data_IF_413819182608
#
_entry.id   IF_413819182608
#
_cell.length_a   1.000
_cell.length_b   1.000
_cell.length_c   1.000
_cell.angle_alpha   90.00
_cell.angle_beta   90.00
_cell.angle_gamma   90.00
#
_symmetry.space_group_name_H-M   'P 1'
#
loop_
_entity.id
_entity.type
_entity.pdbx_description
1 polymer ?
#
# COMPACT_ATOMS: atom_id res chain seq x y z
N UNK A 1 -10.13 4.71 -22.78
CA UNK A 1 -8.66 3.93 -22.55
C UNK A 1 -9.30 2.61 -22.45
N UNK A 2 -9.26 1.53 -23.91
CA UNK A 2 -9.64 0.38 -23.22
C UNK A 2 -9.03 -0.47 -22.72
N UNK A 3 -9.78 -0.61 -22.05
CA UNK A 3 -9.08 -1.80 -21.15
C UNK A 3 -8.80 -2.94 -21.18
N UNK A 4 -7.18 -3.50 -21.69
CA UNK A 4 -7.49 -4.90 -22.68
C UNK A 4 -6.97 -5.82 -21.49
N UNK A 5 -8.04 -6.61 -20.72
CA UNK A 5 -8.16 -7.29 -19.98
C UNK A 5 -7.84 -8.70 -21.34
N UNK A 6 -6.62 -9.00 -20.95
CA UNK A 6 -6.06 -10.51 -21.82
C UNK A 6 -6.32 -11.76 -20.85
N UNK A 7 -6.85 -12.72 -21.41
CA UNK A 7 -6.81 -14.26 -20.78
C UNK A 7 -5.83 -14.09 -20.79
N UNK A 8 -4.98 -15.18 -19.30
CA UNK A 8 -3.69 -15.04 -18.86
C UNK A 8 -3.75 -16.59 -18.64
N UNK A 9 -2.67 -17.65 -19.34
CA UNK A 9 -3.19 -19.12 -19.51
C UNK A 9 -1.76 -19.38 -18.54
N UNK A 10 -1.16 -18.37 -17.78
CA UNK A 10 0.11 -19.13 -16.93
C UNK A 10 0.04 -19.01 -15.49
N UNK A 11 0.75 -20.03 -14.44
CA UNK A 11 0.07 -20.03 -13.37
C UNK A 11 0.33 -18.57 -12.65
N UNK A 12 -0.53 -18.32 -11.69
CA UNK A 12 -0.70 -17.29 -10.87
C UNK A 12 0.73 -16.73 -9.98
N UNK A 13 1.58 -18.10 -9.90
CA UNK A 13 2.50 -17.77 -8.90
C UNK A 13 3.59 -18.78 -9.86
N UNK A 14 5.11 -17.91 -9.46
CA UNK A 14 6.01 -19.22 -10.49
C UNK A 14 6.77 -18.21 -11.20
N UNK A 15 7.97 -18.45 -11.95
CA UNK A 15 8.68 -18.17 -12.85
C UNK A 15 7.98 -16.79 -14.02
N UNK A 16 6.93 -16.44 -14.03
CA UNK A 16 5.92 -15.18 -14.16
C UNK A 16 6.53 -14.01 -13.39
N UNK A 17 6.34 -14.32 -11.94
CA UNK A 17 6.28 -13.56 -10.92
C UNK A 17 7.56 -12.90 -11.04
N UNK A 18 8.71 -14.42 -10.92
CA UNK A 18 10.31 -14.03 -10.61
C UNK A 18 10.81 -13.52 -11.50
N UNK A 19 10.27 -13.42 -12.76
CA UNK A 19 10.63 -12.34 -14.00
C UNK A 19 10.03 -10.95 -13.51
N UNK A 20 8.61 -11.12 -13.50
CA UNK A 20 8.19 -9.63 -13.28
C UNK A 20 8.97 -8.45 -11.96
N UNK A 21 9.07 -9.85 -10.58
CA UNK A 21 10.35 -9.20 -9.39
C UNK A 21 11.45 -8.77 -9.72
N UNK A 22 12.71 -9.63 -10.60
CA UNK A 22 13.65 -9.03 -11.08
C UNK A 22 13.33 -8.01 -12.00
N UNK A 23 12.57 -7.62 -12.99
CA UNK A 23 12.25 -6.64 -13.88
C UNK A 23 12.42 -5.47 -12.84
N UNK A 24 11.25 -5.16 -11.95
CA UNK A 24 11.12 -4.53 -11.11
C UNK A 24 12.07 -3.78 -10.06
N UNK A 25 13.23 -4.75 -9.73
CA UNK A 25 14.39 -4.77 -9.50
C UNK A 25 14.94 -3.93 -9.95
N UNK A 26 15.22 -4.02 -10.88
CA UNK A 26 16.11 -3.50 -12.26
C UNK A 26 15.79 -2.31 -12.51
N UNK A 27 14.55 -1.85 -12.34
CA UNK A 27 14.13 -0.42 -12.92
C UNK A 27 13.71 0.73 -12.15
N UNK A 28 13.83 0.33 -10.89
CA UNK A 28 13.11 1.04 -10.09
C UNK A 28 14.54 1.20 -8.82
N UNK A 29 15.51 0.28 -8.20
CA UNK A 29 15.93 -0.21 -7.20
C UNK A 29 17.68 -0.26 -7.67
N UNK A 30 18.23 0.43 -6.42
CA UNK A 30 19.58 0.20 -6.20
C UNK A 30 19.94 -1.40 -6.15
N UNK A 31 20.73 -2.12 -6.89
CA UNK A 31 20.76 -3.67 -6.79
C UNK A 31 20.73 -4.58 -5.60
N UNK A 32 22.20 -3.39 -4.72
CA UNK A 32 22.89 -3.87 -3.32
C UNK A 32 21.40 -3.74 -2.28
N UNK A 33 20.84 -2.66 -1.72
CA UNK A 33 20.00 -2.23 -1.14
C UNK A 33 19.02 -3.12 -1.37
N UNK A 34 18.99 -3.33 -2.44
CA UNK A 34 17.41 -3.95 -2.95
C UNK A 34 17.05 -5.48 -2.41
N UNK A 35 18.14 -6.01 -3.04
CA UNK A 35 18.20 -7.42 -2.59
C UNK A 35 18.40 -7.92 -1.31
N UNK A 36 19.02 -7.08 -0.32
CA UNK A 36 18.95 -7.39 1.17
C UNK A 36 17.82 -6.69 1.64
N UNK A 37 16.94 -5.71 1.40
CA UNK A 37 15.64 -5.84 1.52
C UNK A 37 14.67 -6.81 1.44
N UNK A 38 14.67 -7.72 0.18
CA UNK A 38 13.96 -8.47 -0.25
C UNK A 38 14.29 -9.69 0.61
N UNK A 39 15.00 -9.80 1.57
CA UNK A 39 15.92 -10.84 2.88
C UNK A 39 15.12 -10.67 3.50
N UNK A 40 15.08 -9.54 3.80
CA UNK A 40 14.77 -9.04 5.57
C UNK A 40 12.84 -8.85 5.68
N UNK A 41 12.63 -8.86 4.33
CA UNK A 41 10.48 -8.38 4.58
C UNK A 41 10.47 -9.84 4.72
N UNK A 42 9.68 -9.34 5.48
CA UNK A 42 8.53 -10.59 6.77
C UNK A 42 9.32 -11.87 7.25
N UNK A 43 10.18 -10.99 7.77
CA UNK A 43 11.02 -11.98 9.10
C UNK A 43 10.99 -11.33 10.67
N UNK A 44 10.88 -12.03 11.23
CA UNK A 44 10.65 -11.72 12.57
C UNK A 44 11.42 -10.84 13.14
N UNK A 45 12.51 -10.62 12.96
CA UNK A 45 13.74 -9.58 13.04
C UNK A 45 13.70 -9.11 11.96
N UNK A 46 12.83 -9.12 10.90
CA UNK A 46 13.35 -7.69 9.80
C UNK A 46 12.24 -6.80 9.95
N UNK A 47 11.18 -6.87 8.44
CA UNK A 47 10.12 -5.88 8.60
C UNK A 47 8.92 -6.01 7.61
N UNK A 48 7.94 -5.57 8.09
CA UNK A 48 6.35 -6.18 7.21
C UNK A 48 6.55 -5.23 5.90
N UNK A 49 6.69 -6.13 4.96
CA UNK A 49 5.77 -5.64 3.36
C UNK A 49 5.19 -4.70 3.78
N UNK A 50 5.15 -3.85 2.99
CA UNK A 50 4.12 -2.63 3.11
C UNK A 50 3.21 -2.72 2.23
N UNK A 51 3.47 -4.04 1.25
CA UNK A 51 2.72 -4.10 0.23
C UNK A 51 1.27 -4.71 0.44
N UNK A 52 1.08 -5.17 1.11
CA UNK A 52 -0.69 -5.82 2.12
C UNK A 52 -0.94 -6.07 3.12
N UNK A 53 -1.97 -6.11 3.96
CA UNK A 53 -1.88 -6.41 5.16
C UNK A 53 -2.23 -7.96 5.21
N UNK A 54 -1.42 -8.66 4.43
CA UNK A 54 -1.50 -10.40 5.08
C UNK A 54 -0.72 -10.80 5.97
N UNK A 55 -0.84 -11.65 7.02
CA UNK A 55 -0.33 -11.80 8.30
C UNK A 55 1.03 -12.78 7.62
N UNK A 56 1.98 -12.42 8.56
CA UNK A 56 3.23 -13.35 9.15
C UNK A 56 2.80 -14.89 9.93
N UNK A 57 3.51 -15.86 9.31
CA UNK A 57 3.38 -16.94 9.63
C UNK A 57 4.57 -16.82 10.54
N UNK A 58 4.21 -17.86 11.32
CA UNK A 58 5.11 -17.93 13.01
C UNK A 58 6.27 -18.48 12.80
N UNK A 59 6.52 -19.38 11.66
CA UNK A 59 7.45 -19.73 11.06
C UNK A 59 7.54 -19.34 9.75
N UNK A 60 8.54 -18.58 9.65
CA UNK A 60 8.69 -17.48 7.89
C UNK A 60 9.84 -18.79 7.27
N UNK A 61 9.51 -18.69 6.04
CA UNK A 61 10.30 -20.03 5.12
C UNK A 61 11.28 -18.49 4.77
N UNK A 62 12.86 -18.93 4.27
CA UNK A 62 13.52 -18.14 3.82
C UNK A 62 13.31 -17.60 2.88
N UNK A 63 12.48 -17.34 2.32
CA UNK A 63 12.06 -16.55 1.33
C UNK A 63 10.12 -16.63 1.17
N UNK A 64 9.97 -15.44 1.84
CA UNK A 64 8.10 -14.95 2.35
C UNK A 64 7.77 -13.83 1.23
N UNK A 65 8.25 -13.72 -0.11
CA UNK A 65 8.00 -12.64 -0.99
C UNK A 65 7.06 -12.78 -1.92
N UNK A 66 6.35 -11.92 -2.19
CA UNK A 66 5.19 -12.28 -3.07
C UNK A 66 5.51 -11.13 -4.12
N UNK A 67 5.07 -11.01 -5.39
CA UNK A 67 5.48 -9.89 -6.84
C UNK A 67 5.25 -8.45 -6.17
N UNK A 68 3.94 -8.44 -5.89
CA UNK A 68 3.32 -7.31 -5.48
C UNK A 68 4.77 -6.68 -4.00
N UNK A 69 4.71 -7.26 -3.01
CA UNK A 69 5.11 -6.96 -2.10
C UNK A 69 6.81 -6.49 -2.68
N UNK A 70 7.46 -7.19 -3.09
CA UNK A 70 8.75 -7.46 -3.62
C UNK A 70 8.93 -5.76 -4.71
N UNK A 71 7.71 -5.35 -5.65
CA UNK A 71 7.26 -4.21 -6.22
C UNK A 71 7.27 -2.62 -5.61
N UNK A 72 6.54 -2.90 -4.18
CA UNK A 72 6.39 -2.01 -3.41
C UNK A 72 7.63 -1.81 -2.75
N UNK A 73 8.65 -2.82 -2.31
CA UNK A 73 9.60 -2.15 -1.61
C UNK A 73 10.73 -1.76 -2.87
N UNK A 74 10.70 -2.08 -4.05
CA UNK A 74 11.41 -1.34 -4.82
C UNK A 74 11.20 -0.41 -5.52
N UNK A 75 10.06 0.29 -5.42
CA UNK A 75 9.56 1.94 -5.28
C UNK A 75 10.29 2.79 -3.74
N UNK A 76 10.25 2.08 -2.86
CA UNK A 76 10.76 2.58 -1.49
C UNK A 76 12.05 2.40 -1.67
N UNK A 77 12.55 1.72 -1.94
CA UNK A 77 14.07 1.81 -2.13
C UNK A 77 14.76 2.16 -3.52
N UNK A 78 13.78 2.70 -4.26
CA UNK A 78 14.01 3.48 -5.79
C UNK A 78 15.36 5.03 -5.19
N UNK A 79 16.90 4.84 -5.98
CA UNK A 79 17.76 5.90 -5.88
C UNK A 79 16.59 7.37 -6.92
N UNK A 80 15.70 7.08 -7.61
CA UNK A 80 15.47 7.91 -8.40
C UNK A 80 15.21 9.12 -7.66
N UNK A 81 15.34 10.51 -7.21
CA UNK A 81 14.98 11.83 -6.76
C UNK A 81 14.28 12.67 -7.67
N UNK A 82 12.95 13.50 -6.97
CA UNK A 82 12.65 14.37 -7.57
C UNK A 82 13.53 15.70 -6.76
N UNK A 83 14.45 16.27 -7.97
CA UNK A 83 15.19 17.50 -7.92
C UNK A 83 14.08 18.79 -8.06
N UNK A 84 14.73 19.68 -7.65
CA UNK A 84 14.50 21.37 -8.09
C UNK A 84 14.31 21.40 -9.85
N UNK A 85 15.26 20.79 -10.19
CA UNK A 85 15.49 20.93 -11.87
C UNK A 85 13.88 20.45 -12.37
N UNK A 86 13.31 19.28 -11.89
CA UNK A 86 12.13 18.49 -12.08
C UNK A 86 10.84 18.97 -12.36
N UNK A 87 10.84 20.08 -11.34
CA UNK A 87 9.51 20.82 -11.15
C UNK A 87 9.57 22.24 -11.50
N UNK A 88 10.84 22.53 -12.08
CA UNK A 88 10.85 23.64 -12.60
C UNK A 88 10.68 23.60 -14.09
N UNK A 89 11.05 22.18 -15.04
CA UNK A 89 10.73 21.69 -15.80
C UNK A 89 9.21 21.03 -16.58
N UNK A 90 8.79 21.01 -15.97
CA UNK A 90 7.46 19.81 -15.43
C UNK A 90 5.83 20.87 -15.14
N UNK A 91 5.14 21.03 -15.90
CA UNK A 91 3.84 21.99 -15.14
C UNK A 91 3.09 20.81 -14.41
N UNK A 92 2.44 20.56 -13.66
CA UNK A 92 0.94 20.11 -12.98
C UNK A 92 -0.21 19.58 -14.12
N UNK A 93 -0.65 20.29 -14.85
CA UNK A 93 -1.03 19.83 -15.95
C UNK A 93 -0.65 18.70 -16.84
N UNK A 94 0.68 18.91 -17.23
CA UNK A 94 1.76 18.05 -18.01
C UNK A 94 1.97 16.88 -17.70
N UNK A 95 2.46 16.75 -15.78
CA UNK A 95 2.56 15.68 -15.22
C UNK A 95 1.14 14.71 -14.94
N UNK A 96 -0.24 15.55 -14.88
CA UNK A 96 -1.47 15.03 -14.87
C UNK A 96 -1.92 14.04 -15.99
N UNK A 97 -1.28 14.38 -17.35
CA UNK A 97 -1.17 13.98 -18.85
C UNK A 97 -0.14 12.56 -18.59
N UNK A 98 0.59 12.38 -18.22
CA UNK A 98 1.36 11.28 -17.92
C UNK A 98 0.88 10.07 -17.78
N UNK A 99 1.60 8.71 -18.24
CA UNK A 99 1.18 7.63 -17.88
C UNK A 99 1.31 7.10 -16.42
N UNK A 100 0.29 6.99 -15.37
CA UNK A 100 0.35 6.35 -14.13
C UNK A 100 2.17 5.99 -13.60
N UNK A 101 2.34 4.78 -14.51
CA UNK A 101 3.86 4.10 -14.24
C UNK A 101 4.83 4.64 -14.51
N UNK A 102 4.58 5.40 -15.63
CA UNK A 102 5.61 6.30 -15.87
C UNK A 102 6.03 7.50 -14.36
N UNK A 103 5.00 8.49 -14.56
CA UNK A 103 5.34 8.61 -13.34
C UNK A 103 5.42 8.22 -11.74
N UNK A 104 5.15 7.19 -11.58
CA UNK A 104 5.53 6.42 -10.58
C UNK A 104 7.01 5.95 -10.23
N UNK A 105 7.50 6.03 -11.29
CA UNK A 105 8.78 5.26 -11.77
C UNK A 105 9.81 6.82 -11.77
N UNK A 106 9.50 7.72 -12.43
CA UNK A 106 10.34 8.91 -12.79
C UNK A 106 11.33 9.51 -11.29
N UNK A 107 10.77 9.83 -9.95
CA UNK A 107 10.91 10.11 -9.01
C UNK A 107 10.72 10.11 -7.96
N UNK A 108 11.20 9.94 -6.68
CA UNK A 108 10.81 10.15 -5.39
C UNK A 108 10.91 11.93 -4.73
N UNK A 109 10.02 11.95 -4.16
CA UNK A 109 9.84 13.11 -3.59
C UNK A 109 10.67 13.45 -2.43
N UNK A 110 11.64 14.23 -2.39
CA UNK A 110 12.43 14.94 -1.19
C UNK A 110 12.48 15.77 0.16
N UNK A 111 11.66 17.12 -0.67
CA UNK A 111 11.33 18.08 -0.06
C UNK A 111 10.11 18.40 -0.23
N UNK A 112 9.52 19.46 0.34
CA UNK A 112 7.71 19.94 0.45
C UNK A 112 7.99 20.55 -0.85
N UNK A 113 6.83 20.54 -1.31
CA UNK A 113 6.35 21.35 -2.67
C UNK A 113 5.28 22.20 -2.23
N UNK A 114 5.36 23.25 -3.18
CA UNK A 114 4.39 24.31 -3.10
C UNK A 114 3.23 24.45 -4.67
N UNK A 115 2.07 23.88 -5.21
CA UNK A 115 1.82 24.46 -5.86
C UNK A 115 1.65 26.08 -5.99
N UNK A 116 2.20 26.64 -7.65
CA UNK A 116 1.84 27.74 -8.13
C UNK A 116 1.63 27.60 -9.29
N UNK A 117 -0.32 28.63 -9.14
CA UNK A 117 -0.91 28.61 -10.00
C UNK A 117 -0.69 29.63 -11.24
N UNK A 118 -0.04 30.16 -10.90
CA UNK A 118 0.55 31.60 -11.86
C UNK A 118 1.25 30.58 -13.07
N UNK A 119 2.26 29.89 -12.43
CA UNK A 119 3.35 29.09 -13.52
C UNK A 119 2.82 27.75 -13.89
N UNK A 120 1.67 27.08 -12.82
CA UNK A 120 1.45 26.21 -13.30
C UNK A 120 2.21 24.56 -13.23
N UNK A 121 3.16 24.94 -11.87
CA UNK A 121 4.30 24.56 -11.64
C UNK A 121 4.31 23.78 -9.90
N UNK A 122 5.07 22.84 -9.47
CA UNK A 122 5.69 22.97 -8.05
C UNK A 122 7.00 23.83 -7.53
N UNK A 123 7.28 24.19 -6.59
CA UNK A 123 7.89 24.80 -6.06
C UNK A 123 8.78 24.16 -4.77
N UNK A 124 9.75 23.97 -4.63
CA UNK A 124 10.48 23.38 -3.68
C UNK A 124 10.56 24.37 -2.64
N UNK A 125 10.00 24.10 -1.04
CA UNK A 125 10.55 25.46 -0.47
C UNK A 125 10.85 24.52 1.01
N UNK A 126 11.35 25.07 1.83
CA UNK A 126 11.60 24.55 3.28
C UNK A 126 10.53 23.90 4.17
N UNK A 127 10.63 22.83 4.71
CA UNK A 127 9.71 22.35 5.82
C UNK A 127 9.17 22.90 7.21
N UNK A 128 9.80 24.37 6.94
CA UNK A 128 9.13 25.64 8.52
C UNK A 128 8.14 25.79 7.51
N UNK A 129 8.39 26.70 6.42
CA UNK A 129 7.67 27.24 5.76
C UNK A 129 6.31 26.29 4.95
N UNK A 130 6.36 25.37 4.61
CA UNK A 130 5.35 23.85 4.86
C UNK A 130 4.60 24.04 6.17
N UNK A 131 4.79 23.58 7.25
CA UNK A 131 4.53 23.75 8.37
C UNK A 131 3.82 25.21 8.94
N UNK A 132 4.21 26.24 8.76
CA UNK A 132 3.89 27.39 8.92
C UNK A 132 2.38 27.98 8.04
N UNK A 133 2.23 27.85 6.47
CA UNK A 133 1.70 27.90 5.75
C UNK A 133 0.41 26.85 5.96
N UNK A 134 0.76 25.96 6.55
CA UNK A 134 -0.28 24.75 6.44
C UNK A 134 -1.03 25.12 7.94
N UNK A 135 -0.27 25.16 9.32
CA UNK A 135 -0.92 25.91 9.76
C UNK A 135 -2.04 27.32 10.23
N UNK A 136 -1.70 28.06 9.14
CA UNK A 136 -1.86 29.19 9.12
C UNK A 136 -3.63 29.17 8.46
N UNK A 137 -3.56 28.14 7.58
CA UNK A 137 -4.88 27.74 6.85
C UNK A 137 -5.22 27.07 7.81
N UNK A 138 -5.17 26.41 8.58
CA UNK A 138 -5.95 25.50 9.57
C UNK A 138 -6.82 26.20 10.40
N UNK A 139 -6.09 26.97 11.26
CA UNK A 139 -6.27 28.43 11.98
C UNK A 139 -7.28 29.25 11.25
N UNK A 140 -7.18 29.31 10.42
CA UNK A 140 -8.44 30.17 9.32
C UNK A 140 -10.01 29.67 9.45
N UNK A 141 -10.01 28.35 9.49
CA UNK A 141 -11.53 27.76 9.79
C UNK A 141 -11.85 28.27 10.73
N UNK A 142 -13.07 28.57 10.90
CA UNK A 142 -13.91 29.10 12.49
C UNK A 142 -14.67 27.62 12.52
N UNK A 143 -14.79 26.88 11.67
CA UNK A 143 -15.55 25.57 12.33
C UNK A 143 -14.37 24.42 11.99
N UNK A 144 -14.09 23.36 12.45
CA UNK A 144 -13.13 22.63 12.81
C UNK A 144 -13.34 21.02 11.62
N UNK A 145 -14.94 21.11 11.58
CA UNK A 145 -15.40 20.04 10.74
C UNK A 145 -15.25 20.25 9.42
N UNK A 146 -14.77 21.34 9.24
CA UNK A 146 -15.00 21.55 7.41
C UNK A 146 -13.34 21.10 6.63
N UNK A 147 -12.43 20.47 7.47
CA UNK A 147 -11.49 19.73 7.55
C UNK A 147 -11.42 18.31 7.76
N UNK A 148 -11.12 17.42 6.89
CA UNK A 148 -10.89 15.93 6.90
C UNK A 148 -9.36 15.80 7.00
N UNK A 149 -9.52 14.75 7.50
CA UNK A 149 -7.90 14.04 7.65
C UNK A 149 -8.41 12.57 7.68
N UNK A 150 -7.44 12.45 6.44
CA UNK A 150 -7.60 11.26 5.86
C UNK A 150 -6.64 10.63 5.81
N UNK A 151 -6.40 8.93 6.31
CA UNK A 151 -5.28 7.63 6.53
C UNK A 151 -5.28 6.66 5.67
N UNK A 152 -4.38 6.45 5.39
CA UNK A 152 -3.64 5.42 4.42
C UNK A 152 -3.54 3.99 5.52
N UNK A 153 -3.98 2.97 5.10
CA UNK A 153 -4.07 1.84 5.69
C UNK A 153 -2.67 1.33 5.41
N UNK A 154 -1.79 2.02 5.06
CA UNK A 154 -0.49 1.97 4.82
C UNK A 154 0.72 2.91 5.75
N UNK A 155 -0.10 3.64 6.70
CA UNK A 155 0.56 4.48 7.71
C UNK A 155 0.72 3.55 8.74
N UNK A 156 1.91 3.59 9.41
CA UNK A 156 1.62 2.89 10.69
C UNK A 156 0.94 2.90 12.12
N UNK A 157 0.59 2.29 13.05
CA UNK A 157 -0.36 2.27 13.86
C UNK A 157 0.04 3.48 14.52
N UNK A 158 1.45 4.03 14.87
CA UNK A 158 2.05 4.81 15.76
C UNK A 158 1.91 6.03 15.09
N UNK A 159 2.28 6.33 13.37
CA UNK A 159 2.13 7.46 13.22
C UNK A 159 0.52 7.81 12.71
N UNK A 160 -0.66 6.84 12.94
CA UNK A 160 -1.83 6.55 12.16
C UNK A 160 -2.14 7.66 13.47
N UNK A 161 -1.56 6.91 14.80
CA UNK A 161 -1.94 7.39 16.43
C UNK A 161 -1.93 8.67 16.70
N UNK A 162 -0.59 9.37 15.97
CA UNK A 162 -0.31 10.82 16.68
C UNK A 162 -1.31 11.44 15.51
N UNK A 163 -1.10 11.56 14.22
CA UNK A 163 -2.19 11.64 13.29
C UNK A 163 -3.75 12.26 14.07
N UNK A 164 -4.25 11.24 14.10
CA UNK A 164 -5.64 10.80 15.00
C UNK A 164 -5.73 11.70 16.20
N UNK A 165 -4.93 11.83 16.78
CA UNK A 165 -4.37 12.72 18.09
C UNK A 165 -4.41 14.20 17.51
N UNK A 166 -4.16 14.53 16.83
CA UNK A 166 -3.57 16.07 16.44
C UNK A 166 -5.03 16.51 15.28
N UNK A 167 -5.51 15.71 14.80
CA UNK A 167 -6.98 15.53 14.04
C UNK A 167 -8.09 16.66 15.42
N UNK A 168 -7.80 15.68 16.71
CA UNK A 168 -8.95 15.59 17.67
C UNK A 168 -8.48 16.93 18.34
N UNK A 169 -7.19 16.94 18.50
CA UNK A 169 -6.71 18.61 18.95
C UNK A 169 -6.82 19.86 18.24
N UNK A 170 -7.09 19.52 17.00
CA UNK A 170 -8.07 20.39 16.59
C UNK A 170 -8.88 20.73 16.46
N UNK A 171 -9.71 19.69 16.86
CA UNK A 171 -11.47 20.28 17.54
C UNK A 171 -12.15 19.20 16.58
N UNK A 172 -11.65 18.35 15.62
CA UNK A 172 -12.40 17.62 14.75
C UNK A 172 -12.45 15.93 14.77
N UNK A 173 -13.65 15.34 14.59
CA UNK A 173 -13.38 13.65 14.60
C UNK A 173 -13.59 13.50 13.01
N UNK A 174 -13.87 14.13 11.71
CA UNK A 174 -13.31 14.03 10.31
C UNK A 174 -12.38 13.46 10.08
N UNK A 175 -12.08 12.25 10.49
CA UNK A 175 -11.12 11.35 10.24
C UNK A 175 -11.53 9.78 9.53
N UNK A 176 -11.55 9.90 7.96
CA UNK A 176 -11.83 8.93 7.45
C UNK A 176 -10.72 7.89 7.23
N UNK A 177 -10.39 6.88 6.90
CA UNK A 177 -9.44 6.20 6.24
C UNK A 177 -9.95 5.43 5.26
N UNK A 178 -8.86 4.47 4.38
CA UNK A 178 -9.02 3.89 3.41
C UNK A 178 -9.77 2.56 3.54
N UNK A 179 -10.11 2.06 4.98
CA UNK A 179 -11.28 0.99 5.01
C UNK A 179 -12.73 1.61 4.97
N UNK A 180 -12.95 2.77 5.59
CA UNK A 180 -14.16 3.19 4.72
C UNK A 180 -14.39 2.98 3.45
N UNK A 181 -13.84 2.74 2.52
CA UNK A 181 -14.12 2.38 1.36
C UNK A 181 -14.06 1.05 0.93
N UNK A 182 -13.22 0.12 1.83
CA UNK A 182 -13.31 -1.58 1.41
C UNK A 182 -13.89 -2.48 2.27
N UNK A 183 -13.49 -1.81 3.87
CA UNK A 183 -14.13 -2.57 5.32
C UNK A 183 -15.24 -2.36 5.89
N UNK A 184 -16.25 -1.15 4.98
CA UNK A 184 -17.25 -0.47 6.16
C UNK A 184 -18.39 -1.64 5.97
N UNK A 185 -18.79 -2.15 5.01
CA UNK A 185 -20.17 -3.24 4.59
C UNK A 185 -19.47 -4.43 5.95
N UNK A 186 -18.40 -4.65 5.68
CA UNK A 186 -17.95 -5.93 6.48
C UNK A 186 -18.36 -5.40 8.19
N UNK A 187 -17.82 -4.67 8.48
CA UNK A 187 -17.54 -3.98 9.91
C UNK A 187 -19.20 -3.76 10.50
N UNK A 188 -20.27 -3.53 9.56
CA UNK A 188 -21.84 -3.53 9.71
C UNK A 188 -21.98 -5.07 10.29
N UNK A 189 -21.98 -5.44 9.21
CA UNK A 189 -22.52 -6.88 8.78
C UNK A 189 -22.01 -8.24 9.51
N UNK A 190 -20.63 -8.11 9.67
CA UNK A 190 -20.17 -9.09 10.94
C UNK A 190 -20.32 -8.92 12.44
N UNK A 191 -20.72 -7.57 12.73
CA UNK A 191 -20.88 -7.16 14.24
C UNK A 191 -22.06 -7.76 14.24
N UNK A 192 -23.11 -7.72 13.47
CA UNK A 192 -24.81 -7.95 13.75
C UNK A 192 -24.44 -9.30 13.79
N UNK A 193 -24.01 -10.41 13.22
CA UNK A 193 -24.01 -11.99 12.02
C UNK A 193 -23.39 -12.30 13.74
N UNK A 194 -22.31 -11.90 14.27
CA UNK A 194 -21.05 -12.78 14.86
C UNK A 194 -20.49 -11.97 16.24
N UNK A 195 -20.80 -10.87 16.22
CA UNK A 195 -20.62 -9.96 17.12
C UNK A 195 -18.96 -9.09 17.31
N UNK A 196 -18.37 -9.38 15.99
CA UNK A 196 -16.95 -8.59 15.65
C UNK A 196 -17.11 -8.20 14.55
N UNK A 197 -16.41 -7.06 13.91
CA UNK A 197 -16.36 -6.53 12.73
C UNK A 197 -15.16 -6.55 11.88
N UNK A 198 -14.61 -7.79 12.51
CA UNK A 198 -12.70 -8.19 12.01
C UNK A 198 -13.03 -10.06 11.88
N UNK A 199 -12.13 -10.05 11.29
CA UNK A 199 -11.50 -11.25 11.09
C UNK A 199 -11.68 -12.19 12.14
N UNK A 200 -12.43 -13.13 12.61
CA UNK A 200 -12.17 -14.09 13.53
C UNK A 200 -11.41 -15.07 13.62
N UNK A 201 -10.74 -15.73 12.22
CA UNK A 201 -9.72 -16.48 11.86
C UNK A 201 -8.19 -16.21 12.13
N UNK A 202 -7.50 -17.09 12.15
CA UNK A 202 -5.58 -16.90 12.19
C UNK A 202 -5.44 -17.88 11.11
N UNK A 203 -3.85 -17.78 10.48
CA UNK A 203 -3.33 -18.67 9.67
C UNK A 203 -3.45 -19.57 9.71
N UNK A 204 -3.42 -20.27 11.10
CA UNK A 204 -2.96 -21.74 11.34
C UNK A 204 -4.29 -22.68 11.22
N UNK A 205 -5.91 -21.72 11.22
CA UNK A 205 -6.70 -22.69 10.78
C UNK A 205 -6.91 -23.26 9.34
N UNK A 206 -5.99 -22.65 8.60
CA UNK A 206 -5.86 -23.14 7.55
C UNK A 206 -5.42 -24.57 7.26
N UNK A 207 -4.93 -24.97 8.77
CA UNK A 207 -4.35 -25.98 8.49
C UNK A 207 -5.12 -27.60 9.27
N UNK A 208 -6.52 -26.85 9.90
CA UNK A 208 -7.28 -27.77 10.09
C UNK A 208 -8.63 -27.77 9.44
N UNK A 209 -8.55 -27.13 8.41
CA UNK A 209 -9.81 -26.76 7.55
C UNK A 209 -9.60 -28.40 6.57
N UNK A 210 -10.98 -28.46 6.74
CA UNK A 210 -11.62 -29.43 5.30
C UNK A 210 -12.29 -28.85 3.82
N UNK A 211 -12.52 -27.64 4.32
CA UNK A 211 -13.76 -26.95 3.42
C UNK A 211 -13.09 -25.25 3.22
N UNK A 212 -12.47 -24.61 2.37
CA UNK A 212 -12.03 -23.34 1.77
C UNK A 212 -13.19 -22.64 0.98
N UNK A 213 -14.23 -21.98 1.43
CA UNK A 213 -15.04 -20.84 0.12
C UNK A 213 -14.41 -19.71 0.13
N UNK A 214 -13.99 -19.06 -1.20
CA UNK A 214 -13.97 -17.62 -1.76
C UNK A 214 -14.92 -17.13 -2.17
N UNK A 215 -15.36 -16.15 -1.89
CA UNK A 215 -16.49 -15.39 -2.51
C UNK A 215 -16.02 -13.95 -2.36
N UNK A 216 -16.42 -13.35 -3.97
CA UNK A 216 -15.83 -12.15 -4.57
C UNK A 216 -14.17 -11.99 -3.78
N UNK A 217 -13.23 -12.74 -3.94
CA UNK A 217 -11.99 -13.04 -3.46
C UNK A 217 -10.80 -13.25 -4.55
N UNK A 218 -9.72 -12.37 -5.16
CA UNK A 218 -9.17 -13.15 -6.06
C UNK A 218 -7.58 -13.30 -5.43
N UNK A 219 -7.45 -14.21 -4.60
CA UNK A 219 -5.82 -14.50 -4.02
C UNK A 219 -4.97 -14.37 -4.70
N UNK A 220 -5.25 -14.68 -6.03
CA UNK A 220 -3.98 -14.59 -7.19
C UNK A 220 -3.21 -13.37 -7.46
N UNK A 221 -4.55 -12.22 -7.50
CA UNK A 221 -3.75 -10.97 -7.72
C UNK A 221 -3.93 -9.78 -7.04
N UNK A 222 -4.90 -9.90 -5.38
CA UNK A 222 -4.66 -9.17 -4.52
C UNK A 222 -4.12 -9.17 -3.54
N UNK A 223 -3.75 -11.03 -3.11
CA UNK A 223 -3.31 -11.67 -1.79
C UNK A 223 -2.56 -12.96 -2.23
N UNK A 224 -1.08 -12.79 -2.60
CA UNK A 224 -0.96 -13.41 -3.69
C UNK A 224 0.15 -14.79 -2.98
N UNK A 225 0.81 -13.91 -1.28
CA UNK A 225 1.22 -15.18 -0.24
C UNK A 225 -0.07 -16.11 0.60
N UNK A 226 -1.21 -15.23 -0.02
CA UNK A 226 -2.20 -16.66 0.42
C UNK A 226 -2.55 -18.01 -0.66
N UNK A 227 -2.03 -17.60 -1.40
CA UNK A 227 -1.48 -18.93 -2.17
C UNK A 227 -1.08 -20.32 -1.82
N UNK A 228 -0.06 -19.59 -1.08
CA UNK A 228 0.70 -21.21 0.15
C UNK A 228 -0.31 -21.83 0.66
N UNK A 229 -1.19 -20.90 1.78
CA UNK A 229 -2.12 -21.73 2.03
C UNK A 229 -3.22 -22.76 1.93
N UNK A 230 -3.53 -22.05 0.48
CA UNK A 230 -4.48 -22.43 -0.27
C UNK A 230 -3.83 -23.69 -1.00
N UNK A 231 -2.71 -23.64 -1.09
CA UNK A 231 -1.90 -25.00 -1.82
C UNK A 231 -1.56 -26.12 -0.98
N UNK A 232 -1.43 -25.55 0.90
CA UNK A 232 -1.00 -26.59 1.28
C UNK A 232 -2.51 -27.30 1.85
N UNK A 233 -3.83 -26.26 1.89
CA UNK A 233 -5.12 -26.99 2.15
C UNK A 233 -5.44 -28.51 0.53
N UNK A 234 -4.99 -27.84 -0.21
CA UNK A 234 -5.37 -28.58 -1.65
C UNK A 234 -4.01 -30.24 -1.45
N UNK A 235 -3.51 -30.02 -0.71
CA UNK A 235 -1.95 -31.20 -1.09
C UNK A 235 -2.78 -32.04 0.29
N UNK A 236 -2.86 -31.45 0.74
CA UNK A 236 -4.14 -32.33 2.44
C UNK A 236 -5.18 -33.24 1.12
N UNK A 237 -5.75 -32.99 0.12
CA UNK A 237 -7.00 -33.42 -0.38
C UNK A 237 -8.53 -32.50 -0.11
N UNK A 238 -8.45 -31.71 0.37
CA UNK A 238 -9.41 -30.61 1.03
C UNK A 238 -9.71 -29.79 -0.45
N UNK A 239 -10.99 -29.64 -0.04
CA UNK A 239 -11.57 -28.78 -1.05
C UNK A 239 -11.50 -27.17 -0.74
N UNK A 240 -11.42 -26.79 -1.92
CA UNK A 240 -11.16 -25.32 -2.21
C UNK A 240 -12.45 -25.37 -3.53
N UNK A 241 -13.13 -23.80 -2.86
CA UNK A 241 -14.30 -23.26 -3.41
C UNK A 241 -13.90 -21.88 -4.11
N UNK A 242 -13.74 -21.68 -5.46
CA UNK A 242 -13.88 -20.24 -5.46
C UNK A 242 -15.05 -19.77 -6.71
#
# INVERSE_FOLDING_TARGET
MTAKIKPYNGPTAGWGAVRAVVNSIRHNMDAQYGLIALFHMNKVDGFDCPGCAWPDPKHTSSFDVCENGAKAVSWEATEKRADAEFFKTNTVSELLGWEPRVLEQSVRLTTPLKYDSSTDKYLSIEWEVAFAEIARKLKSFNDPNVVEFYTSGRTSNEAAFLYQLFARMYGTNNFPDCSNMCHEPTSVGLVESVGVGKGTVKLEDFDHCDLVICIGHNPGTNHPRMLTSLREVAQRGQRLLQ
#
